data_IF_278594735824
#
_entry.id   IF_278594735824
#
_cell.length_a   1.000
_cell.length_b   1.000
_cell.length_c   1.000
_cell.angle_alpha   90.00
_cell.angle_beta   90.00
_cell.angle_gamma   90.00
#
_symmetry.space_group_name_H-M   'P 1'
#
loop_
_entity.id
_entity.type
_entity.pdbx_description
1 polymer ?
#
# COMPACT_ATOMS: atom_id res chain seq x y z
N UNK A 1 -7.47 14.24 -9.63
CA UNK A 1 -9.04 13.09 -9.46
C UNK A 1 -8.61 11.76 -8.34
N UNK A 2 -7.83 11.09 -8.63
CA UNK A 2 -7.85 9.56 -7.49
C UNK A 2 -7.13 10.06 -6.34
N UNK A 3 -6.00 11.01 -6.17
CA UNK A 3 -5.48 11.53 -4.91
C UNK A 3 -6.74 12.57 -4.49
N UNK A 4 -7.31 13.03 -5.02
CA UNK A 4 -8.19 13.95 -3.94
C UNK A 4 -9.77 13.47 -3.60
N UNK A 5 -9.85 12.29 -3.91
CA UNK A 5 -10.78 11.55 -3.24
C UNK A 5 -10.77 10.79 -1.96
N UNK A 6 -8.98 11.20 -2.00
CA UNK A 6 -8.78 10.10 -0.35
C UNK A 6 -8.40 10.40 0.68
N UNK A 7 -7.74 12.49 -0.06
CA UNK A 7 -6.72 13.19 0.68
C UNK A 7 -7.45 14.43 0.94
N UNK A 8 -8.21 15.14 0.31
CA UNK A 8 -8.46 16.57 0.66
C UNK A 8 -9.70 16.79 0.98
N UNK A 9 -10.61 16.17 0.82
CA UNK A 9 -12.06 15.62 1.21
C UNK A 9 -12.70 15.47 2.31
N UNK A 10 -13.88 15.93 3.36
CA UNK A 10 -14.79 15.53 4.40
C UNK A 10 -14.55 14.29 4.15
N UNK A 11 -14.96 13.62 3.04
CA UNK A 11 -15.73 11.88 3.07
C UNK A 11 -14.38 11.06 2.63
N UNK A 12 -12.98 11.96 2.85
CA UNK A 12 -12.44 10.70 2.41
C UNK A 12 -11.84 10.01 3.32
N UNK A 13 -12.01 9.76 4.54
CA UNK A 13 -11.88 8.82 5.36
C UNK A 13 -13.29 7.52 4.75
N UNK A 14 -14.38 7.91 4.52
CA UNK A 14 -15.56 7.15 4.50
C UNK A 14 -14.77 6.23 2.89
N UNK A 15 -14.75 6.95 1.75
CA UNK A 15 -13.96 6.33 0.96
C UNK A 15 -12.52 5.26 1.36
N UNK A 16 -12.18 5.64 1.65
CA UNK A 16 -10.71 4.83 2.48
C UNK A 16 -11.70 4.05 3.11
N UNK A 17 -12.01 3.88 4.40
CA UNK A 17 -13.58 2.63 4.43
C UNK A 17 -13.80 1.58 3.67
N UNK A 18 -14.61 2.81 2.37
CA UNK A 18 -15.26 1.83 1.42
C UNK A 18 -14.43 0.82 0.22
N UNK A 19 -12.94 1.70 0.33
CA UNK A 19 -12.00 1.26 -0.29
C UNK A 19 -11.53 -0.35 0.27
N UNK A 20 -11.48 -0.36 1.55
CA UNK A 20 -10.58 -1.64 2.43
C UNK A 20 -12.13 -2.39 2.40
N UNK A 21 -13.11 -2.29 2.76
CA UNK A 21 -14.23 -2.92 2.63
C UNK A 21 -14.28 -3.62 1.58
N UNK A 22 -14.12 -3.45 -0.04
CA UNK A 22 -14.14 -3.70 -1.13
C UNK A 22 -12.73 -4.74 -1.33
N UNK A 23 -11.90 -4.40 -0.89
CA UNK A 23 -10.43 -4.94 -0.96
C UNK A 23 -10.46 -6.88 0.19
N UNK A 24 -11.07 -6.53 1.05
CA UNK A 24 -11.25 -7.62 2.02
C UNK A 24 -12.70 -8.05 2.32
N UNK A 25 -13.25 -7.81 1.49
CA UNK A 25 -14.77 -8.17 1.26
C UNK A 25 -15.52 -8.04 3.34
N UNK A 26 -15.15 -6.87 3.39
CA UNK A 26 -15.90 -6.24 5.19
C UNK A 26 -17.05 -5.12 4.86
N UNK A 27 -18.13 -5.04 6.03
CA UNK A 27 -18.67 -4.39 5.88
C UNK A 27 -18.58 -2.67 7.34
N UNK A 28 -17.24 -2.76 7.38
CA UNK A 28 -17.59 -1.64 8.30
C UNK A 28 -18.12 0.04 8.11
N UNK A 29 -18.71 0.27 9.10
CA UNK A 29 -19.32 1.63 9.12
C UNK A 29 -18.68 2.65 9.75
N UNK A 30 -17.93 2.80 10.67
CA UNK A 30 -17.04 3.73 11.62
C UNK A 30 -15.60 3.79 10.85
N UNK A 31 -15.85 5.62 10.00
CA UNK A 31 -14.93 5.76 9.90
C UNK A 31 -13.69 6.22 10.43
N UNK A 32 -13.66 6.48 12.03
CA UNK A 32 -12.63 6.42 12.86
C UNK A 32 -11.45 4.90 13.15
N UNK A 33 -12.38 4.09 12.65
CA UNK A 33 -11.16 2.85 11.94
C UNK A 33 -9.92 3.37 11.11
N UNK A 34 -10.24 4.43 10.10
CA UNK A 34 -9.46 5.03 9.60
C UNK A 34 -8.27 5.94 9.75
N UNK A 35 -7.47 5.93 9.74
CA UNK A 35 -6.10 6.84 9.90
C UNK A 35 -4.80 7.33 8.84
N UNK A 36 -5.44 8.39 7.97
CA UNK A 36 -4.77 7.96 6.91
C UNK A 36 -2.96 8.97 7.22
N UNK A 37 -2.28 7.88 6.62
CA UNK A 37 -0.63 7.64 6.90
C UNK A 37 -0.12 8.56 6.12
N UNK A 38 0.45 10.13 5.87
CA UNK A 38 1.04 10.28 5.10
C UNK A 38 2.82 10.42 5.03
N UNK A 39 3.39 9.98 4.03
CA UNK A 39 4.86 9.57 4.24
C UNK A 39 5.78 10.62 3.60
N UNK A 40 6.38 11.72 4.69
CA UNK A 40 6.49 12.72 4.46
C UNK A 40 8.18 12.93 3.32
N UNK A 41 7.85 13.69 2.47
CA UNK A 41 8.76 14.06 1.03
C UNK A 41 10.36 14.50 1.44
N UNK A 42 10.77 14.30 2.76
CA UNK A 42 12.13 14.86 2.96
C UNK A 42 13.37 14.33 2.76
N UNK A 43 13.46 12.98 2.13
CA UNK A 43 14.57 12.41 2.20
C UNK A 43 14.62 12.56 0.67
N UNK A 44 13.84 12.78 -0.46
CA UNK A 44 13.70 11.86 -1.42
C UNK A 44 12.52 12.60 -2.42
N UNK A 45 13.08 14.06 -2.37
CA UNK A 45 11.88 14.78 -3.20
C UNK A 45 10.63 14.40 -4.71
N UNK A 46 10.88 13.07 -5.00
CA UNK A 46 9.90 12.70 -6.31
C UNK A 46 9.51 11.26 -5.68
N UNK A 47 9.00 11.06 -4.36
CA UNK A 47 8.42 9.73 -3.84
C UNK A 47 7.18 9.88 -3.78
N UNK A 48 5.96 10.22 -4.14
CA UNK A 48 4.68 10.50 -3.93
C UNK A 48 4.26 8.76 -4.00
N UNK A 49 3.04 8.09 -3.11
CA UNK A 49 2.39 7.38 -2.88
C UNK A 49 1.05 8.25 -3.38
N UNK A 50 0.00 7.30 -4.00
CA UNK A 50 -1.37 7.91 -3.94
C UNK A 50 -2.07 7.85 -2.86
N UNK A 51 -2.09 6.62 -1.94
CA UNK A 51 -2.90 6.69 -0.78
C UNK A 51 -2.15 5.67 0.07
N UNK A 52 -1.98 6.45 1.07
CA UNK A 52 -1.66 5.38 2.50
C UNK A 52 -2.49 5.61 3.61
N UNK A 53 -2.58 4.04 4.53
CA UNK A 53 -3.61 4.34 5.22
C UNK A 53 -3.41 3.08 6.03
N UNK A 54 -4.20 3.44 7.56
CA UNK A 54 -4.47 2.62 8.64
C UNK A 54 -5.57 2.08 8.84
N UNK A 55 -6.12 0.94 9.40
CA UNK A 55 -7.13 0.18 9.60
C UNK A 55 -7.04 -0.07 11.08
N UNK A 56 -7.59 0.11 12.09
CA UNK A 56 -7.42 -0.40 13.34
C UNK A 56 -6.36 -0.62 14.38
N UNK A 57 -5.00 -0.02 13.74
CA UNK A 57 -3.54 -0.16 14.33
C UNK A 57 -3.29 -1.21 13.82
N UNK A 58 -4.10 -1.75 13.00
CA UNK A 58 -3.66 -3.48 12.71
C UNK A 58 -3.05 -3.46 11.39
N UNK A 59 -3.56 -2.78 10.22
CA UNK A 59 -3.37 -3.01 8.68
C UNK A 59 -2.90 -1.35 8.01
N UNK A 60 -1.78 -2.13 7.25
CA UNK A 60 -1.15 -0.44 7.00
C UNK A 60 -1.17 -0.57 5.39
N UNK A 61 -2.11 0.06 4.34
CA UNK A 61 -2.47 -0.06 3.13
C UNK A 61 -1.89 0.58 2.17
N UNK A 62 -1.25 -0.10 1.50
CA UNK A 62 -0.96 1.15 0.40
C UNK A 62 -1.25 0.89 -1.13
N UNK A 63 -2.02 2.03 -1.91
CA UNK A 63 -2.49 1.98 -2.88
C UNK A 63 -1.93 2.76 -3.78
N UNK A 64 -1.55 2.39 -4.89
CA UNK A 64 -0.69 3.33 -6.57
C UNK A 64 -1.99 2.84 -7.19
N UNK A 65 -2.11 4.26 -7.70
CA UNK A 65 -3.09 3.98 -9.22
C UNK A 65 -2.05 4.45 -10.68
N UNK A 66 -2.30 3.54 -11.64
CA UNK A 66 -1.15 3.59 -12.81
C UNK A 66 -2.06 2.80 -14.29
N UNK A 67 -1.71 3.98 -15.12
CA UNK A 67 -1.99 3.47 -16.31
C UNK A 67 -1.13 2.56 -17.45
N UNK A 68 0.05 2.48 -16.83
CA UNK A 68 0.48 1.20 -17.35
C UNK A 68 1.74 0.58 -16.14
N UNK A 69 1.19 -0.78 -16.09
CA UNK A 69 2.06 -1.59 -15.44
C UNK A 69 3.35 -1.80 -15.36
N UNK A 70 3.47 -0.82 -13.73
CA UNK A 70 4.90 -1.07 -13.48
C UNK A 70 5.56 -2.53 -12.88
N UNK A 71 6.09 -3.10 -12.96
CA UNK A 71 6.70 -4.32 -12.65
C UNK A 71 7.71 -4.30 -11.56
N UNK A 72 7.90 -3.03 -11.27
CA UNK A 72 9.44 -2.95 -10.16
C UNK A 72 8.43 -1.88 -8.94
N UNK A 73 7.05 -2.33 -9.24
CA UNK A 73 6.18 -1.72 -7.97
C UNK A 73 6.38 -2.55 -6.47
N UNK A 74 6.98 -3.51 -6.75
CA UNK A 74 7.38 -4.30 -5.57
C UNK A 74 9.09 -3.60 -4.54
N UNK A 75 9.63 -3.40 -5.47
CA UNK A 75 10.85 -2.44 -5.16
C UNK A 75 10.47 -1.02 -4.34
N UNK A 76 9.81 -0.19 -5.22
CA UNK A 76 9.28 0.87 -4.64
C UNK A 76 8.53 0.85 -3.23
N UNK A 77 7.45 -0.23 -3.02
CA UNK A 77 6.68 -0.75 -1.66
C UNK A 77 7.64 -0.65 -1.02
N UNK A 78 8.66 -1.51 -1.04
CA UNK A 78 9.70 -2.28 -0.12
C UNK A 78 10.15 -0.69 0.47
N UNK A 79 10.74 0.55 -0.31
CA UNK A 79 11.47 1.74 0.25
C UNK A 79 10.31 2.39 1.07
N UNK A 80 8.81 2.44 0.20
CA UNK A 80 7.76 3.45 1.25
C UNK A 80 7.71 2.23 2.56
N UNK A 81 7.05 1.27 2.67
CA UNK A 81 7.07 0.60 4.22
C UNK A 81 8.26 0.97 5.57
N UNK A 82 9.64 0.94 4.87
CA UNK A 82 10.23 1.23 5.42
C UNK A 82 10.36 2.56 6.12
N UNK A 83 9.77 3.41 5.37
CA UNK A 83 9.51 5.10 6.10
C UNK A 83 8.36 5.06 7.06
N UNK A 84 7.26 4.11 6.35
CA UNK A 84 6.32 4.28 7.02
C UNK A 84 6.48 3.65 8.71
N UNK A 85 6.97 3.07 9.03
CA UNK A 85 7.41 2.24 10.00
C UNK A 85 8.40 3.04 10.78
N UNK A 86 9.34 4.05 10.13
CA UNK A 86 10.06 4.92 10.66
C UNK A 86 9.49 5.87 11.62
N UNK A 87 8.29 5.97 10.58
CA UNK A 87 7.31 6.95 11.59
C UNK A 87 6.36 6.60 12.79
N UNK A 88 5.87 5.44 12.18
CA UNK A 88 4.93 4.75 13.25
C UNK A 88 5.74 4.07 14.12
N UNK A 89 6.70 3.83 14.19
CA UNK A 89 7.04 2.70 15.54
C UNK A 89 8.55 3.98 16.11
N UNK A 90 8.08 3.99 17.66
CA UNK A 90 8.92 4.85 18.18
C UNK A 90 10.49 4.37 18.42
N UNK A 91 11.12 5.65 18.34
CA UNK A 91 12.66 5.29 17.60
C UNK A 91 13.48 4.30 19.02
N UNK A 92 12.75 4.46 19.85
CA UNK A 92 13.18 3.47 21.22
C UNK A 92 12.79 2.34 21.18
N UNK A 93 11.68 2.00 20.60
CA UNK A 93 10.82 0.77 20.50
C UNK A 93 11.65 -0.34 19.23
N UNK A 94 12.14 0.16 18.56
CA UNK A 94 13.33 -0.11 17.40
C UNK A 94 14.13 -1.08 18.20
N UNK A 95 14.66 -0.17 19.41
CA UNK A 95 16.33 -0.99 19.87
C UNK A 95 15.67 -2.13 20.94
N UNK A 96 14.44 -2.35 21.61
CA UNK A 96 13.70 -2.98 23.10
C UNK A 96 13.96 -4.42 22.35
N UNK A 97 14.40 -5.57 23.74
CA UNK A 97 15.14 -6.68 23.72
C UNK A 97 13.29 -7.94 23.19
N UNK A 98 12.44 -6.64 23.60
CA UNK A 98 11.10 -7.42 23.55
C UNK A 98 10.42 -7.46 22.02
N UNK A 99 9.74 -8.69 21.65
CA UNK A 99 9.34 -7.97 20.13
C UNK A 99 8.11 -6.54 20.33
N UNK A 100 8.28 -5.52 19.01
CA UNK A 100 7.86 -4.92 18.88
C UNK A 100 6.68 -5.08 18.12
N UNK A 101 4.99 -5.31 17.95
CA UNK A 101 4.41 -5.63 17.08
C UNK A 101 4.09 -4.30 16.01
N UNK A 102 3.94 -4.30 14.67
CA UNK A 102 3.85 -3.70 13.88
C UNK A 102 2.70 -3.87 13.20
N UNK A 103 1.85 -2.40 12.49
CA UNK A 103 0.96 -3.00 11.47
C UNK A 103 1.21 -3.51 10.60
N UNK A 104 0.49 -4.62 10.04
CA UNK A 104 0.38 -5.49 8.85
C UNK A 104 0.46 -4.77 7.68
N UNK A 105 1.27 -4.70 6.62
CA UNK A 105 1.87 -3.63 5.39
C UNK A 105 1.14 -4.74 4.41
N UNK A 106 0.42 -3.96 3.61
CA UNK A 106 -0.79 -4.82 2.19
C UNK A 106 -0.85 -3.37 0.93
N UNK A 107 0.38 -3.94 0.33
CA UNK A 107 0.19 -3.39 -1.71
C UNK A 107 -0.41 -3.36 -2.12
N UNK A 108 -1.42 -2.63 -3.12
CA UNK A 108 -2.17 -3.25 -4.32
C UNK A 108 -1.73 -1.36 -5.37
N UNK A 109 -2.32 -1.95 -6.69
CA UNK A 109 -1.79 -1.35 -7.47
C UNK A 109 -3.23 -1.25 -8.31
N UNK A 110 -4.02 -0.30 -8.57
CA UNK A 110 -5.21 -0.38 -9.01
C UNK A 110 -4.48 0.20 -10.70
N UNK A 111 -4.74 -0.51 -11.80
CA UNK A 111 -4.39 -0.41 -12.87
C UNK A 111 -6.06 0.19 -14.06
N UNK A 112 -5.89 1.01 -14.71
CA UNK A 112 -6.46 1.84 -15.49
C UNK A 112 -6.08 2.31 -16.96
N UNK A 113 -5.19 1.45 -17.62
CA UNK A 113 -4.81 1.45 -18.77
C UNK A 113 -5.39 1.03 -19.85
N UNK A 114 -5.06 1.37 -21.24
CA UNK A 114 -5.53 0.27 -22.34
C UNK A 114 -5.34 -0.72 -22.72
N UNK A 115 -4.15 -1.26 -22.10
CA UNK A 115 -3.77 -2.48 -22.48
C UNK A 115 -4.39 -3.75 -21.82
N UNK A 116 -4.80 -4.23 -22.32
CA UNK A 116 -5.77 -6.17 -21.62
C UNK A 116 -4.28 -6.46 -21.07
N UNK A 117 -4.63 -6.64 -19.73
CA UNK A 117 -4.52 -6.84 -18.09
C UNK A 117 -5.40 -8.23 -17.53
N UNK A 118 -4.90 -8.78 -16.87
CA UNK A 118 -5.86 -9.71 -16.01
C UNK A 118 -6.71 -8.99 -14.98
N UNK A 119 -7.71 -9.88 -14.44
CA UNK A 119 -8.48 -8.81 -13.41
C UNK A 119 -7.99 -9.04 -12.18
N UNK A 120 -6.56 -9.59 -12.23
CA UNK A 120 -5.95 -9.73 -10.70
C UNK A 120 -4.39 -10.19 -11.46
N UNK A 121 -3.15 -9.96 -10.50
CA UNK A 121 -2.37 -10.39 -10.62
C UNK A 121 -1.47 -9.76 -9.55
N UNK A 122 -0.56 -11.08 -9.02
CA UNK A 122 0.95 -10.35 -8.03
C UNK A 122 2.08 -10.39 -8.73
N UNK A 123 2.79 -9.61 -8.13
CA UNK A 123 3.85 -9.36 -8.69
C UNK A 123 4.55 -9.73 -6.93
N UNK A 124 5.64 -10.34 -7.08
CA UNK A 124 6.88 -10.79 -6.20
C UNK A 124 8.21 -10.16 -6.52
N UNK A 125 8.74 -9.48 -5.01
CA UNK A 125 9.86 -8.76 -4.73
C UNK A 125 11.17 -9.67 -5.47
N UNK A 126 10.74 -10.90 -5.91
CA UNK A 126 11.82 -12.39 -5.37
C UNK A 126 12.03 -12.47 -6.94
N UNK A 127 11.04 -11.89 -7.67
CA UNK A 127 11.17 -11.96 -9.50
C UNK A 127 12.50 -10.82 -9.63
N UNK A 128 13.00 -9.48 -8.90
CA UNK A 128 13.59 -8.84 -9.30
C UNK A 128 14.75 -9.32 -8.87
N UNK A 129 15.43 -10.10 -8.63
CA UNK A 129 16.24 -10.83 -7.79
C UNK A 129 17.67 -11.40 -8.35
N UNK A 130 18.89 -11.27 -8.69
CA UNK A 130 19.60 -11.63 -9.57
C UNK A 130 19.43 -13.29 -9.06
N UNK A 131 20.12 -14.04 -7.95
CA UNK A 131 19.62 -15.11 -7.32
C UNK A 131 18.79 -15.90 -6.61
N UNK A 132 17.71 -15.68 -6.94
CA UNK A 132 16.52 -16.17 -6.01
C UNK A 132 16.81 -17.34 -5.23
N UNK A 133 16.42 -17.33 -4.09
CA UNK A 133 16.38 -18.89 -3.69
C UNK A 133 15.07 -19.34 -3.31
N UNK A 134 14.77 -20.65 -2.91
CA UNK A 134 13.74 -21.04 -2.81
C UNK A 134 12.64 -20.39 -1.47
N UNK A 135 13.58 -20.09 -0.86
CA UNK A 135 13.24 -19.18 0.79
C UNK A 135 14.15 -17.96 0.93
N UNK A 136 13.34 -16.91 0.40
CA UNK A 136 14.23 -15.55 -0.13
C UNK A 136 13.82 -14.73 1.62
N UNK A 137 15.25 -14.25 2.20
CA UNK A 137 15.31 -13.85 3.14
C UNK A 137 14.65 -12.27 3.26
N UNK A 138 13.72 -11.60 1.85
CA UNK A 138 12.53 -10.32 1.93
C UNK A 138 11.73 -10.94 1.25
N UNK A 139 10.34 -10.57 1.47
CA UNK A 139 9.55 -11.24 -0.05
C UNK A 139 8.74 -10.15 0.08
N UNK A 140 8.25 -9.44 -0.79
CA UNK A 140 7.06 -8.07 -1.02
C UNK A 140 6.20 -8.14 -1.64
N UNK A 141 5.03 -8.33 -1.62
CA UNK A 141 4.42 -8.74 -2.86
C UNK A 141 2.95 -7.60 -3.29
N UNK A 142 2.67 -7.65 -4.49
CA UNK A 142 2.10 -6.37 -4.45
C UNK A 142 0.61 -6.78 -5.07
N UNK A 143 -0.15 -7.04 -4.82
CA UNK A 143 -1.69 -7.23 -5.76
C UNK A 143 -1.52 -5.64 -6.66
N UNK A 144 -2.06 -6.50 -8.34
CA UNK A 144 -2.35 -5.44 -9.16
C UNK A 144 -3.88 -5.85 -9.57
N UNK A 145 -4.96 -5.06 -8.95
CA UNK A 145 -6.29 -5.35 -9.57
C UNK A 145 -6.41 -4.09 -10.84
N UNK A 146 -6.73 -4.54 -12.05
CA UNK A 146 -7.45 -4.24 -13.05
C UNK A 146 -8.53 -3.36 -12.65
N UNK A 147 -8.89 -2.13 -12.74
CA UNK A 147 -10.25 -1.61 -12.21
C UNK A 147 -10.99 -1.30 -14.15
N UNK A 148 -10.20 -0.98 -14.81
CA UNK A 148 -11.08 -0.66 -16.20
C UNK A 148 -12.76 -1.77 -16.11
N UNK A 149 -13.76 -1.04 -16.56
CA UNK A 149 -14.93 -1.67 -16.45
C UNK A 149 -15.11 -2.69 -17.67
N UNK A 150 -15.83 -3.85 -18.13
CA UNK A 150 -15.76 -4.28 -19.17
C UNK A 150 -16.76 -3.59 -19.15
N UNK A 151 -16.74 -2.72 -20.38
CA UNK A 151 -17.97 -2.08 -21.11
C UNK A 151 -18.85 -3.23 -21.52
#
# INVERSE_FOLDING_TARGET
>A
MFVDLFYQDETAKRNLLSLYNALHDTEYEDENLVRKVKIDDVLYKNFKNDISFEVNGQVLVFGEHQSTVNMNMCLRCLMYVGRAYEQLVDSKARYRTTLVKIPTPEFYTFYNGEKEQPLERVLSLSDAFMNPSGENSVELKVKVININSDE
#
